data_IF_684622877596
#
_entry.id   IF_684622877596
#
_cell.length_a   1.000
_cell.length_b   1.000
_cell.length_c   1.000
_cell.angle_alpha   90.00
_cell.angle_beta   90.00
_cell.angle_gamma   90.00
#
_symmetry.space_group_name_H-M   'P 1'
#
loop_
_entity.id
_entity.type
_entity.pdbx_description
1 polymer ?
#
# COMPACT_ATOMS: atom_id res chain seq x y z
N UNK A 1 17.03 -1.13 3.09
CA UNK A 1 15.46 -0.53 3.68
C UNK A 1 15.98 -0.58 5.53
N UNK A 2 15.81 0.75 5.92
CA UNK A 2 16.05 1.03 7.32
C UNK A 2 14.94 1.25 7.82
N UNK A 3 14.16 0.28 8.82
CA UNK A 3 12.85 0.64 9.62
C UNK A 3 12.88 0.97 10.82
N UNK A 4 12.49 2.80 10.71
CA UNK A 4 12.25 3.33 12.38
C UNK A 4 11.02 3.38 12.41
N UNK A 5 10.74 3.64 13.92
CA UNK A 5 9.20 3.20 14.42
C UNK A 5 9.25 4.94 14.59
N UNK A 6 8.06 5.05 14.44
CA UNK A 6 7.42 6.22 14.55
C UNK A 6 5.89 6.04 15.22
N UNK A 7 5.20 7.24 16.02
CA UNK A 7 4.23 7.45 16.29
C UNK A 7 2.86 7.08 15.73
N UNK A 8 2.93 7.09 14.10
CA UNK A 8 1.58 6.65 13.64
C UNK A 8 1.29 5.21 13.59
N UNK A 9 -0.05 5.00 13.30
CA UNK A 9 -0.45 3.50 13.38
C UNK A 9 -0.56 3.14 11.75
N UNK A 10 0.10 3.52 10.45
CA UNK A 10 0.75 3.29 8.83
C UNK A 10 1.70 3.07 9.14
N UNK A 11 2.50 2.30 8.12
CA UNK A 11 3.34 2.43 7.00
C UNK A 11 3.95 3.68 6.19
N UNK A 12 5.00 3.95 6.06
CA UNK A 12 5.17 5.11 5.10
C UNK A 12 6.86 4.64 4.34
N UNK A 13 7.10 4.56 3.38
CA UNK A 13 8.43 4.83 2.15
C UNK A 13 8.62 5.72 2.54
N UNK A 14 9.65 6.49 2.83
CA UNK A 14 10.63 7.49 2.51
C UNK A 14 12.22 7.55 2.45
N UNK A 15 12.56 6.79 1.12
CA UNK A 15 14.10 6.65 0.44
C UNK A 15 14.84 7.00 1.10
N UNK A 16 15.88 6.58 2.17
CA UNK A 16 16.00 4.79 2.10
C UNK A 16 14.94 4.10 3.17
N UNK A 17 14.37 4.87 3.95
CA UNK A 17 13.67 4.26 5.30
C UNK A 17 12.23 3.50 5.22
N UNK A 18 11.45 3.26 5.99
CA UNK A 18 10.71 2.71 5.69
C UNK A 18 9.87 2.75 7.44
N UNK A 19 9.15 3.82 7.22
CA UNK A 19 8.42 4.61 8.89
C UNK A 19 7.49 3.13 9.32
N UNK A 20 7.80 3.20 10.78
CA UNK A 20 6.10 1.55 10.59
C UNK A 20 6.38 2.06 12.42
N UNK A 21 4.85 1.26 12.74
CA UNK A 21 3.81 1.24 13.69
C UNK A 21 4.94 0.83 15.17
N UNK A 22 4.43 1.80 15.96
CA UNK A 22 5.94 1.10 17.16
C UNK A 22 5.29 -0.55 17.63
N UNK A 23 4.19 -0.82 17.47
CA UNK A 23 3.87 -1.88 17.65
C UNK A 23 4.20 -3.43 16.32
N UNK A 24 4.88 -2.84 15.44
CA UNK A 24 4.65 -3.58 13.95
C UNK A 24 5.68 -5.18 14.24
N UNK A 25 6.84 -5.30 15.43
CA UNK A 25 7.22 -6.21 15.68
C UNK A 25 5.92 -7.17 15.95
N UNK A 26 4.54 -7.29 16.79
CA UNK A 26 3.44 -7.82 17.04
C UNK A 26 2.69 -8.22 16.11
N UNK A 27 2.95 -7.68 14.98
CA UNK A 27 1.87 -8.05 13.75
C UNK A 27 2.44 -9.36 13.26
N UNK A 28 1.46 -9.95 13.07
CA UNK A 28 1.65 -11.21 12.15
C UNK A 28 2.84 -11.35 11.29
N UNK A 29 3.52 -12.00 11.13
CA UNK A 29 5.03 -11.99 10.02
C UNK A 29 4.49 -12.03 8.92
N UNK A 30 3.31 -12.75 8.61
CA UNK A 30 2.57 -12.69 6.57
C UNK A 30 2.32 -11.03 6.49
N UNK A 31 1.65 -10.45 7.68
CA UNK A 31 0.86 -9.17 6.99
C UNK A 31 2.38 -7.88 7.33
N UNK A 32 3.52 -8.51 8.20
CA UNK A 32 4.42 -7.87 7.91
C UNK A 32 5.18 -7.79 6.57
N UNK A 33 5.64 -9.20 5.99
CA UNK A 33 5.87 -9.47 5.09
C UNK A 33 4.62 -8.31 3.95
N UNK A 34 3.76 -8.54 3.67
CA UNK A 34 2.68 -8.24 2.75
C UNK A 34 3.24 -6.52 2.80
N UNK A 35 3.29 -5.83 4.51
CA UNK A 35 3.26 -4.32 3.99
C UNK A 35 4.50 -3.93 3.43
N UNK A 36 5.53 -4.90 3.83
CA UNK A 36 6.71 -4.06 3.57
C UNK A 36 7.01 -4.78 1.90
N UNK A 37 6.14 -5.55 1.16
CA UNK A 37 6.28 -5.42 0.06
C UNK A 37 5.60 -4.23 -0.73
N UNK A 38 4.37 -3.88 -0.18
CA UNK A 38 3.74 -2.53 -0.35
C UNK A 38 4.96 -1.43 -0.81
N UNK A 39 5.39 -1.30 0.59
CA UNK A 39 6.18 0.22 0.86
C UNK A 39 7.67 -0.17 -0.20
N UNK A 40 8.16 -1.17 -0.61
CA UNK A 40 8.78 -1.90 -1.40
C UNK A 40 8.46 -1.08 -2.92
N UNK A 41 7.16 -1.14 -3.31
CA UNK A 41 7.35 -0.75 -3.97
C UNK A 41 7.16 0.82 -4.23
N UNK A 42 6.70 1.85 -3.36
CA UNK A 42 7.12 3.19 -3.54
C UNK A 42 8.57 3.17 -3.75
N UNK A 43 9.33 2.69 -2.77
CA UNK A 43 10.93 3.17 -2.58
C UNK A 43 11.25 2.45 -4.22
N UNK A 44 11.01 1.49 -4.71
CA UNK A 44 11.24 1.26 -6.73
C UNK A 44 10.87 2.46 -7.08
N UNK A 45 9.59 3.27 -7.00
CA UNK A 45 9.39 4.71 -7.81
C UNK A 45 10.11 5.53 -7.32
N UNK A 46 9.97 6.07 -5.99
CA UNK A 46 10.75 6.61 -5.31
C UNK A 46 12.28 7.18 -6.23
N UNK A 47 12.92 6.01 -5.91
CA UNK A 47 14.18 5.85 -6.37
C UNK A 47 13.88 5.68 -8.34
N UNK A 48 13.14 5.53 -9.07
CA UNK A 48 13.52 5.15 -10.66
C UNK A 48 12.66 7.19 -10.94
N UNK A 49 12.08 7.84 -10.17
CA UNK A 49 11.76 9.30 -10.52
C UNK A 49 12.53 10.23 -9.73
N UNK A 50 13.04 10.05 -8.35
CA UNK A 50 13.67 11.14 -7.42
C UNK A 50 13.00 10.85 -6.57
N UNK A 51 13.49 11.23 -6.01
CA UNK A 51 12.58 11.32 -3.85
C UNK A 51 11.32 13.00 -3.76
N UNK A 52 12.37 13.86 -4.42
CA UNK A 52 11.53 15.22 -4.25
C UNK A 52 10.35 15.41 -5.73
N UNK A 53 10.65 15.02 -7.02
CA UNK A 53 9.38 14.94 -8.08
C UNK A 53 8.37 13.87 -7.67
N UNK A 54 8.68 12.53 -6.70
CA UNK A 54 7.86 12.00 -6.19
C UNK A 54 7.02 12.71 -5.56
N UNK A 55 7.25 12.57 -3.99
CA UNK A 55 6.66 13.90 -2.96
C UNK A 55 5.73 14.88 -3.78
N UNK A 56 6.22 15.69 -4.74
CA UNK A 56 5.42 16.40 -5.30
C UNK A 56 4.43 16.19 -6.09
N UNK A 57 4.63 14.98 -7.05
CA UNK A 57 3.09 14.30 -7.84
C UNK A 57 2.72 13.94 -6.91
N UNK A 58 2.77 12.94 -5.97
CA UNK A 58 2.19 12.48 -4.88
C UNK A 58 1.18 13.07 -4.44
N UNK A 59 1.60 14.06 -3.88
CA UNK A 59 0.93 15.62 -3.07
C UNK A 59 -0.24 16.50 -4.12
N UNK A 60 0.55 16.30 -5.46
CA UNK A 60 -0.43 17.67 -6.37
C UNK A 60 -1.34 16.69 -7.32
N UNK A 61 -0.63 15.59 -7.56
CA UNK A 61 -1.64 14.42 -8.49
C UNK A 61 -1.99 13.42 -7.80
N UNK A 62 -3.35 13.41 -8.05
CA UNK A 62 -4.42 12.44 -7.04
C UNK A 62 -4.60 11.46 -8.78
N UNK A 63 -4.27 11.15 -9.77
CA UNK A 63 -4.39 10.35 -10.70
C UNK A 63 -2.80 9.47 -10.26
N UNK A 64 -2.02 10.22 -10.31
CA UNK A 64 -0.51 9.61 -9.86
C UNK A 64 -0.29 8.84 -8.78
N UNK A 65 -0.89 9.88 -7.12
CA UNK A 65 -1.43 9.21 -6.30
C UNK A 65 -1.81 8.14 -5.80
N UNK A 66 -3.02 7.49 -6.84
CA UNK A 66 -4.04 6.11 -7.04
C UNK A 66 -2.88 5.15 -7.45
N UNK A 67 -2.73 5.49 -8.85
CA UNK A 67 -1.91 4.31 -9.81
C UNK A 67 -0.69 4.03 -8.38
N UNK A 68 0.15 5.04 -7.64
CA UNK A 68 0.91 4.24 -7.25
C UNK A 68 0.48 3.52 -5.96
N UNK A 69 -0.47 4.14 -5.05
CA UNK A 69 -1.28 3.33 -3.91
C UNK A 69 -1.60 1.94 -4.63
N UNK A 70 -2.95 2.21 -5.83
CA UNK A 70 -2.96 0.69 -6.50
C UNK A 70 -1.82 -0.38 -6.57
N UNK A 71 -0.71 -0.17 -7.35
CA UNK A 71 0.13 -1.09 -7.30
C UNK A 71 0.97 -1.28 -6.11
N UNK A 72 0.91 -0.98 -4.76
CA UNK A 72 1.41 -1.03 -3.49
C UNK A 72 0.34 -2.42 -2.97
N UNK A 73 -0.92 -1.55 -2.88
CA UNK A 73 -1.63 -2.82 -2.66
C UNK A 73 -1.93 -4.02 -3.52
N UNK A 74 -2.17 -4.10 -4.68
CA UNK A 74 -1.65 -5.09 -5.41
C UNK A 74 -0.85 -6.13 -5.18
N UNK A 75 0.05 -5.67 -4.61
CA UNK A 75 1.82 -6.14 -4.58
C UNK A 75 1.13 -6.88 -3.23
N UNK A 76 0.70 -6.08 -1.50
CA UNK A 76 0.04 -6.77 0.03
C UNK A 76 -0.96 -7.67 -0.67
N UNK A 77 -1.76 -7.38 -1.54
CA UNK A 77 -3.01 -8.51 -1.36
C UNK A 77 -2.51 -9.92 -2.44
N UNK A 78 -1.16 -9.74 -2.96
CA UNK A 78 -0.85 -10.32 -3.90
C UNK A 78 0.29 -11.71 -2.61
N UNK A 79 0.65 -10.90 -1.69
CA UNK A 79 1.75 -11.62 -1.07
C UNK A 79 0.94 -12.27 0.17
N UNK A 80 -0.23 -11.92 0.35
CA UNK A 80 -1.16 -12.39 1.57
C UNK A 80 -1.69 -13.72 0.96
N UNK A 81 -2.62 -13.94 -0.42
CA UNK A 81 -2.87 -14.80 -1.36
C UNK A 81 -1.80 -15.69 -1.28
N UNK A 82 -0.21 -15.40 -1.92
CA UNK A 82 0.65 -16.41 -1.77
C UNK A 82 0.90 -17.55 -0.99
N UNK A 83 0.72 -17.20 0.55
CA UNK A 83 0.32 -17.25 2.30
C UNK A 83 -0.56 -17.68 2.29
N UNK A 84 -1.54 -18.22 1.39
CA UNK A 84 -3.13 -18.80 2.00
C UNK A 84 -3.68 -18.18 2.56
N UNK A 85 -3.51 -16.77 3.29
CA UNK A 85 -4.55 -16.24 3.49
C UNK A 85 -5.22 -15.48 2.89
N UNK A 86 -6.66 -15.38 3.02
CA UNK A 86 -7.80 -14.70 3.10
C UNK A 86 -7.82 -13.32 2.37
N UNK A 87 -7.83 -12.69 1.17
CA UNK A 87 -7.60 -11.14 0.99
C UNK A 87 -9.07 -10.54 0.92
N UNK A 88 -9.44 -9.72 1.78
CA UNK A 88 -10.75 -8.89 2.40
C UNK A 88 -11.02 -7.70 1.49
N UNK A 89 -11.02 -7.63 0.13
CA UNK A 89 -11.38 -6.87 -0.36
C UNK A 89 -11.97 -5.48 -0.15
N UNK A 90 -12.97 -5.60 0.58
CA UNK A 90 -13.77 -4.41 1.26
C UNK A 90 -12.59 -3.73 2.60
N UNK A 91 -11.77 -3.94 2.87
CA UNK A 91 -10.32 -3.59 3.86
C UNK A 91 -9.93 -2.31 3.08
N UNK A 92 -9.25 -3.10 1.61
CA UNK A 92 -8.61 -2.07 0.84
C UNK A 92 -9.24 -1.05 0.15
N UNK A 93 -10.49 -1.47 -0.05
CA UNK A 93 -11.37 -0.21 -0.93
C UNK A 93 -12.15 1.08 0.21
N UNK A 94 -11.78 0.31 1.54
CA UNK A 94 -12.37 1.28 2.49
C UNK A 94 -11.35 2.53 3.09
N UNK A 95 -9.63 1.98 2.73
CA UNK A 95 -8.61 2.35 2.95
C UNK A 95 -8.53 3.56 1.91
N UNK A 96 -8.45 2.84 0.85
CA UNK A 96 -7.94 3.88 -0.44
C UNK A 96 -9.40 5.00 -0.80
N UNK A 97 -10.46 4.64 -0.57
CA UNK A 97 -11.72 5.99 -0.69
C UNK A 97 -11.58 6.91 0.99
N UNK A 98 -10.76 6.76 2.03
CA UNK A 98 -10.82 7.35 2.83
C UNK A 98 -10.46 8.70 3.11
N UNK A 99 -10.57 9.25 4.18
CA UNK A 99 -10.27 10.93 4.21
C UNK A 99 -8.41 10.71 4.20
N UNK A 100 -7.97 9.78 4.71
CA UNK A 100 -6.62 9.99 4.99
C UNK A 100 -5.57 9.77 3.51
N UNK A 101 -6.37 9.45 2.76
CA UNK A 101 -5.80 9.19 1.37
C UNK A 101 -6.90 10.49 0.56
N UNK A 102 -6.88 11.68 1.05
CA UNK A 102 -8.03 12.54 0.42
C UNK A 102 -9.05 12.11 -0.60
N UNK A 103 -9.82 10.84 -0.23
CA UNK A 103 -10.78 10.40 -1.35
C UNK A 103 -10.15 10.19 -2.75
N UNK A 104 -8.76 9.58 -3.12
CA UNK A 104 -8.39 9.73 -4.07
C UNK A 104 -9.24 9.21 -5.33
N UNK A 105 -10.18 8.27 -4.81
CA UNK A 105 -11.10 7.39 -5.75
C UNK A 105 -12.48 7.18 -4.98
N UNK A 106 -13.43 6.76 -5.66
CA UNK A 106 -15.18 6.77 -4.58
C UNK A 106 -14.89 5.48 -4.24
N UNK A 107 -15.61 5.31 -2.90
CA UNK A 107 -15.72 4.02 -3.05
C UNK A 107 -16.08 2.56 -3.20
N UNK A 108 -17.06 3.09 -4.18
CA UNK A 108 -17.66 2.03 -5.45
C UNK A 108 -16.54 1.44 -6.60
N UNK A 109 -15.44 2.18 -6.83
CA UNK A 109 -15.04 2.43 -7.95
C UNK A 109 -13.55 1.40 -6.88
N UNK A 110 -13.42 1.81 -6.31
CA UNK A 110 -12.53 1.28 -5.15
C UNK A 110 -12.73 -0.13 -4.67
N UNK A 111 -14.14 -1.31 -4.30
CA UNK A 111 -14.51 -2.24 -4.16
C UNK A 111 -14.17 -3.00 -5.37
N UNK A 112 -15.07 -2.35 -6.45
CA UNK A 112 -14.80 -3.02 -7.88
C UNK A 112 -13.44 -3.11 -8.16
N UNK A 113 -12.47 -2.34 -8.31
CA UNK A 113 -10.89 -2.56 -8.02
C UNK A 113 -10.53 -3.99 -7.48
N UNK A 114 -10.81 -3.59 -5.94
CA UNK A 114 -10.30 -4.71 -4.78
C UNK A 114 -10.86 -6.55 -5.27
N UNK A 115 -12.40 -5.91 -5.47
CA UNK A 115 -12.54 -7.31 -5.76
C UNK A 115 -12.09 -7.95 -6.93
N UNK A 116 -12.20 -7.28 -8.05
CA UNK A 116 -11.70 -7.95 -9.09
C UNK A 116 -10.03 -8.26 -8.75
N UNK A 117 -9.27 -7.31 -8.66
CA UNK A 117 -8.12 -8.20 -8.17
C UNK A 117 -7.88 -9.16 -7.26
N UNK A 118 -8.69 -9.26 -6.13
CA UNK A 118 -8.58 -10.24 -5.45
C UNK A 118 -8.79 -11.98 -5.86
N UNK A 119 -10.68 -11.95 -6.90
CA UNK A 119 -10.73 -12.58 -7.39
C UNK A 119 -9.52 -13.19 -8.65
N UNK A 120 -8.70 -12.36 -8.79
CA UNK A 120 -7.53 -12.41 -9.93
C UNK A 120 -6.58 -13.41 -9.40
N UNK A 121 -6.59 -13.40 -8.16
CA UNK A 121 -4.97 -13.94 -7.51
C UNK A 121 -5.77 -15.64 -6.83
N UNK A 122 -6.80 -15.74 -7.17
CA UNK A 122 -7.56 -17.61 -6.67
C UNK A 122 -7.71 -18.11 -8.15
N UNK A 123 -6.87 -18.03 -8.86
CA UNK A 123 -7.07 -18.07 -10.54
C UNK A 123 -5.12 -18.82 -10.52
N UNK A 124 -4.19 -18.48 -10.07
CA UNK A 124 -2.60 -18.25 -9.99
C UNK A 124 -2.19 -18.88 -9.15
#
# INVERSE_FOLDING_TARGET
MHLVRWPFGFCLALTPVVFVPPDFDRWHPIYREAILAHERVHHRQQRALGLVRFCWLYTFDVRFRWRIERMGYEREMYELARHGLKVHPERYARTVSSSLYWGMIDYAEAQLWAETFAHSLRWR
#
